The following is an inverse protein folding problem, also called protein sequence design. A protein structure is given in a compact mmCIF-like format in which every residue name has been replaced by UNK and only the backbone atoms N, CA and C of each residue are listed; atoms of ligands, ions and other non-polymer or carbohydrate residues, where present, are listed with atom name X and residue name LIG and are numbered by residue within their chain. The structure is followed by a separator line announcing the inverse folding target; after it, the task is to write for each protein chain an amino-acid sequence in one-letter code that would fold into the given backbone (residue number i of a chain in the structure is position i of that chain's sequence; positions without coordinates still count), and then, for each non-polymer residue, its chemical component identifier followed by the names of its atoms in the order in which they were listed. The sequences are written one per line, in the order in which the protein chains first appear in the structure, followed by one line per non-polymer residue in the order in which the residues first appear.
data_IF_636201829861
#
_entry.id   IF_636201829861
#
_cell.length_a   1.000
_cell.length_b   1.000
_cell.length_c   1.000
_cell.angle_alpha   90.00
_cell.angle_beta   90.00
_cell.angle_gamma   90.00
#
_symmetry.space_group_name_H-M   'P 1'
#
loop_
_entity.id
_entity.type
_entity.pdbx_description
1 polymer ?
#
# COMPACT_ATOMS: atom_id res chain seq x y z
N UNK A 1 2.39 -12.22 7.33
CA UNK A 1 2.39 -10.67 7.35
C UNK A 1 1.24 -10.63 6.62
N UNK A 2 0.43 -9.03 6.47
CA UNK A 2 -0.72 -8.45 5.92
C UNK A 2 -0.32 -7.72 4.75
N UNK A 3 -0.96 -8.03 3.73
CA UNK A 3 -0.88 -6.48 2.27
C UNK A 3 -2.60 -6.31 2.21
N UNK A 4 -2.48 -5.14 1.74
CA UNK A 4 -3.32 -4.00 1.73
C UNK A 4 -3.34 -3.78 -0.03
N UNK A 5 -4.61 -4.25 -0.66
CA UNK A 5 -4.61 -3.73 -2.28
C UNK A 5 -6.15 -3.00 -2.38
N UNK A 6 -5.54 -2.19 -2.66
CA UNK A 6 -6.63 -0.60 -2.79
C UNK A 6 -7.07 -0.66 -4.40
N UNK A 7 -6.23 -1.23 -5.73
CA UNK A 7 -6.23 -0.71 -6.42
C UNK A 7 -7.42 -2.35 -7.69
N UNK A 8 -7.91 -2.50 -8.68
CA UNK A 8 -8.38 -3.43 -9.11
C UNK A 8 -6.74 -3.85 -10.35
N UNK A 9 -6.35 -4.86 -9.88
CA UNK A 9 -4.79 -5.49 -10.33
C UNK A 9 -5.58 -6.59 -11.05
N UNK A 10 -4.47 -7.19 -11.80
CA UNK A 10 -4.73 -8.59 -11.92
C UNK A 10 -4.68 -9.91 -11.15
N UNK A 11 -5.51 -10.74 -10.78
CA UNK A 11 -5.33 -11.75 -10.03
C UNK A 11 -3.99 -12.67 -9.31
N UNK A 12 -3.12 -12.34 -9.93
CA UNK A 12 -1.98 -13.12 -10.18
C UNK A 12 -1.37 -12.78 -8.88
N UNK A 13 -1.37 -11.76 -9.13
CA UNK A 13 -0.22 -10.61 -7.62
C UNK A 13 -0.83 -11.33 -6.60
N UNK A 14 -2.22 -11.15 -6.34
CA UNK A 14 -2.98 -11.41 -5.21
C UNK A 14 -2.94 -12.36 -4.84
N UNK A 15 -2.63 -13.78 -5.90
CA UNK A 15 -2.09 -15.67 -5.73
C UNK A 15 -0.76 -15.70 -5.45
N UNK A 16 0.37 -14.80 -5.99
CA UNK A 16 1.70 -15.09 -5.15
C UNK A 16 1.50 -14.38 -4.26
N UNK A 17 0.96 -13.24 -3.83
CA UNK A 17 0.89 -13.00 -2.32
C UNK A 17 0.82 -13.84 -0.97
N UNK A 18 -0.24 -14.36 -1.48
CA UNK A 18 -0.98 -15.44 -1.01
C UNK A 18 0.22 -16.72 -0.99
N UNK A 19 0.79 -17.04 -1.75
CA UNK A 19 1.49 -18.24 -1.63
C UNK A 19 2.51 -17.64 -0.63
N UNK A 20 3.56 -16.68 -0.75
CA UNK A 20 4.60 -15.92 -0.33
C UNK A 20 4.32 -15.68 1.40
N UNK A 21 3.06 -16.02 1.51
CA UNK A 21 2.78 -16.27 2.55
C UNK A 21 1.87 -15.27 3.31
N UNK A 22 1.62 -13.79 2.72
CA UNK A 22 0.69 -12.74 3.08
C UNK A 22 -0.68 -12.94 2.93
N UNK A 23 -1.35 -12.58 4.33
CA UNK A 23 -2.90 -12.38 4.19
C UNK A 23 -2.84 -11.03 3.45
N UNK A 24 -3.86 -11.42 2.51
CA UNK A 24 -4.24 -10.32 1.53
C UNK A 24 -5.86 -9.97 1.69
N UNK A 25 -5.57 -8.87 1.79
CA UNK A 25 -6.86 -7.78 2.12
C UNK A 25 -7.21 -7.10 0.60
N UNK A 26 -8.12 -7.42 0.01
CA UNK A 26 -8.33 -6.32 -0.86
C UNK A 26 -9.89 -5.42 -0.69
N UNK A 27 -9.63 -4.06 -0.73
CA UNK A 27 -10.32 -2.77 -0.71
C UNK A 27 -10.34 -1.60 -1.38
N UNK A 28 -11.25 -2.51 -2.99
CA UNK A 28 -11.34 -1.41 -4.10
C UNK A 28 -11.82 0.33 -3.88
N UNK A 29 -11.59 0.99 -4.29
CA UNK A 29 -12.23 2.21 -3.73
C UNK A 29 -12.15 2.71 -2.55
N UNK A 30 -10.73 2.18 -2.01
CA UNK A 30 -11.18 2.49 -0.06
C UNK A 30 -11.10 4.36 -0.02
N UNK A 31 -11.66 4.56 0.80
CA UNK A 31 -11.68 6.24 0.81
C UNK A 31 -10.71 6.72 1.81
N UNK A 32 -9.99 8.15 2.04
CA UNK A 32 -9.54 8.18 2.75
C UNK A 32 -9.22 7.82 4.39
N UNK A 33 -10.41 8.13 4.55
CA UNK A 33 -10.58 7.72 6.17
C UNK A 33 -10.51 5.97 6.51
N UNK A 34 -11.13 5.28 5.74
CA UNK A 34 -10.60 3.91 5.49
C UNK A 34 -9.28 3.66 5.50
N UNK A 35 -8.93 3.98 4.90
CA UNK A 35 -7.42 3.63 4.73
C UNK A 35 -6.60 4.20 6.10
N UNK A 36 -7.03 5.81 6.42
CA UNK A 36 -6.23 6.02 7.05
C UNK A 36 -6.16 5.33 9.32
N UNK A 37 -7.40 4.58 8.86
CA UNK A 37 -8.03 3.88 10.11
C UNK A 37 -7.52 2.76 9.79
N UNK A 38 -6.88 1.41 8.88
CA UNK A 38 -6.86 -0.16 9.12
C UNK A 38 -5.15 -0.20 8.69
N UNK A 39 -4.66 1.45 7.93
CA UNK A 39 -3.23 0.82 7.53
C UNK A 39 -1.95 0.39 8.58
N UNK A 40 -2.34 0.71 9.72
CA UNK A 40 -1.52 0.47 10.96
C UNK A 40 -1.13 -1.15 10.87
N UNK A 41 -2.19 -1.93 10.30
CA UNK A 41 -2.46 -3.42 10.68
C UNK A 41 -1.51 -4.04 9.29
N UNK A 42 -0.73 -3.42 8.16
CA UNK A 42 -0.55 -4.19 6.99
C UNK A 42 1.24 -3.37 7.03
N UNK A 43 1.84 -4.82 6.22
CA UNK A 43 3.42 -4.67 6.05
C UNK A 43 3.35 -4.07 4.83
N UNK A 44 2.45 -4.49 3.72
CA UNK A 44 2.32 -3.79 2.62
C UNK A 44 0.81 -3.40 1.96
N UNK A 45 1.15 -2.29 0.92
CA UNK A 45 0.36 -1.84 0.22
C UNK A 45 0.60 -1.21 -1.02
N UNK A 46 -0.32 -2.09 -1.99
CA UNK A 46 -0.72 -2.32 -3.00
C UNK A 46 -1.46 -1.10 -3.71
N UNK A 47 -1.43 0.20 -4.43
CA UNK A 47 -2.17 1.02 -5.23
C UNK A 47 -1.93 0.97 -6.62
N UNK A 48 -2.73 1.83 -6.88
CA UNK A 48 -2.71 2.18 -8.37
C UNK A 48 -2.83 4.12 -8.10
N UNK A 49 -3.01 4.82 -9.04
CA UNK A 49 -3.00 6.54 -9.63
C UNK A 49 -4.07 6.62 -8.09
N UNK A 50 -5.46 6.30 -7.98
CA UNK A 50 -5.98 7.04 -7.65
C UNK A 50 -5.98 7.15 -5.58
N UNK A 51 -4.84 6.56 -5.15
CA UNK A 51 -4.86 6.18 -3.32
C UNK A 51 -3.84 7.06 -3.47
N UNK A 52 -4.08 8.48 -2.30
CA UNK A 52 -2.76 9.25 -1.86
C UNK A 52 -1.92 8.39 -0.82
N UNK A 53 -0.91 8.82 -1.06
CA UNK A 53 -0.27 8.18 0.08
C UNK A 53 0.89 9.32 0.82
N UNK A 54 0.14 10.49 1.57
CA UNK A 54 1.04 11.39 2.08
C UNK A 54 1.33 11.14 3.48
N UNK A 55 1.86 12.54 3.83
CA UNK A 55 2.77 12.32 5.48
C UNK A 55 1.79 11.75 6.37
N UNK A 56 -0.37 11.94 5.98
CA UNK A 56 -0.44 11.39 7.36
C UNK A 56 -0.79 10.04 6.91
N UNK A 57 -1.11 9.36 6.14
CA UNK A 57 -1.48 7.91 6.08
C UNK A 57 0.29 7.58 6.52
N UNK A 58 1.15 7.98 6.25
CA UNK A 58 2.35 7.67 6.65
C UNK A 58 2.55 7.39 7.67
N UNK A 59 2.36 8.41 8.71
CA UNK A 59 1.86 8.26 10.08
C UNK A 59 1.50 7.48 10.55
N UNK A 60 0.25 7.19 10.31
CA UNK A 60 -0.56 5.92 10.68
C UNK A 60 0.01 4.05 10.55
N UNK A 61 0.71 4.60 9.25
CA UNK A 61 1.76 3.35 8.95
C UNK A 61 2.76 2.71 9.29
N UNK A 62 2.57 2.65 10.92
CA UNK A 62 3.51 2.38 11.60
C UNK A 62 3.84 0.76 11.19
N UNK A 63 3.89 0.18 10.85
CA UNK A 63 4.32 -1.69 10.18
C UNK A 63 4.45 -1.89 9.05
N UNK A 64 4.06 -0.65 8.15
CA UNK A 64 4.29 -0.92 6.27
C UNK A 64 5.97 -0.80 6.20
N UNK A 65 6.08 -1.85 5.37
CA UNK A 65 7.45 -1.88 4.74
C UNK A 65 7.67 -1.57 3.38
N UNK A 66 6.93 -1.63 2.69
CA UNK A 66 6.63 -2.10 0.98
C UNK A 66 5.75 -1.15 0.90
N UNK A 67 5.50 -0.20 -0.25
CA UNK A 67 4.75 0.85 -0.56
C UNK A 67 4.60 -0.11 -2.63
N UNK A 68 3.69 -0.99 -3.21
CA UNK A 68 3.77 -0.97 -4.46
C UNK A 68 2.94 -0.31 -5.42
N UNK A 69 3.29 0.84 -6.67
CA UNK A 69 2.38 1.19 -6.71
C UNK A 69 2.24 0.67 -8.60
N UNK A 70 1.00 0.00 -9.05
CA UNK A 70 0.62 -0.26 -10.59
C UNK A 70 0.35 0.38 -11.36
N UNK A 71 1.64 0.93 -12.28
CA UNK A 71 0.96 1.87 -13.22
C UNK A 71 2.63 2.58 -13.48
N UNK A 72 2.92 3.68 -13.79
CA UNK A 72 4.23 4.52 -14.24
C UNK A 72 3.45 5.87 -13.60
N UNK A 73 5.25 6.08 -12.75
CA UNK A 73 5.13 7.50 -12.05
C UNK A 73 4.84 7.14 -10.59
N UNK A 74 4.90 7.83 -9.41
CA UNK A 74 4.96 7.86 -8.00
C UNK A 74 4.14 8.91 -7.39
N UNK A 75 3.24 9.79 -8.29
CA UNK A 75 3.55 11.04 -7.85
C UNK A 75 2.57 11.26 -6.49
N UNK A 76 1.69 10.26 -6.33
CA UNK A 76 0.69 10.36 -5.36
C UNK A 76 1.33 9.47 -4.38
N UNK A 77 2.38 9.11 -3.90
CA UNK A 77 3.23 8.82 -2.68
C UNK A 77 4.27 10.02 -2.83
N UNK A 78 4.16 10.38 -0.96
CA UNK A 78 4.92 11.15 -1.02
C UNK A 78 6.58 9.94 -0.40
N UNK A 79 7.28 9.91 -1.38
CA UNK A 79 8.57 9.38 -1.40
C UNK A 79 9.64 9.69 -0.52
N UNK A 80 9.98 10.69 -0.22
CA UNK A 80 10.97 11.60 0.46
C UNK A 80 10.46 10.91 1.77
N UNK A 81 8.93 11.13 2.27
CA UNK A 81 8.80 10.55 3.38
C UNK A 81 8.50 9.30 4.43
N UNK A 82 8.16 8.37 3.04
CA UNK A 82 8.76 6.92 2.91
C UNK A 82 10.18 6.33 3.40
N UNK A 83 11.20 7.71 2.81
CA UNK A 83 12.38 7.00 3.02
C UNK A 83 12.94 7.31 4.23
N UNK A 84 12.20 8.24 4.81
CA UNK A 84 12.63 8.75 6.98
C UNK A 84 12.14 7.60 7.34
N UNK A 85 11.01 7.43 6.82
CA UNK A 85 10.22 6.07 7.73
C UNK A 85 10.50 4.83 7.29
N UNK A 86 12.26 4.44 6.61
CA UNK A 86 12.22 3.01 6.15
C UNK A 86 11.43 2.32 5.57
N UNK A 87 10.12 3.32 4.56
CA UNK A 87 9.23 2.51 3.96
C UNK A 87 9.58 2.32 2.67
N UNK A 88 10.92 1.25 1.75
CA UNK A 88 10.50 1.03 0.38
C UNK A 88 9.40 1.12 -0.45
N UNK A 89 9.47 2.11 -1.49
CA UNK A 89 8.33 2.39 -3.28
C UNK A 89 9.04 1.99 -4.34
N UNK A 90 8.11 1.12 -4.72
CA UNK A 90 8.59 0.26 -5.87
C UNK A 90 7.71 0.70 -6.89
N UNK A 91 7.51 0.50 -8.13
CA UNK A 91 6.30 0.40 -8.88
C UNK A 91 6.79 -0.54 -10.54
#
# INVERSE_FOLDING_TARGET
MKALITADIHPYLQQRLEVLGYNVVVKMEINRAELLDIIADFDMLIITTYTKVDKAVIDKAVQLKVIGRVGSGMENIDISYCHQKNIKCIN
#
